data_IF_248646020514
#
_entry.id   IF_248646020514
#
_cell.length_a   1.000
_cell.length_b   1.000
_cell.length_c   1.000
_cell.angle_alpha   90.00
_cell.angle_beta   90.00
_cell.angle_gamma   90.00
#
_symmetry.space_group_name_H-M   'P 1'
#
loop_
_entity.id
_entity.type
_entity.pdbx_description
1 polymer ?
#
# COMPACT_ATOMS: atom_id res chain seq x y z
N UNK A 1 -13.53 -6.16 15.85
CA UNK A 1 -12.00 -6.27 15.55
C UNK A 1 -11.41 -5.31 14.55
N UNK A 2 -11.02 -4.19 15.19
CA UNK A 2 -10.37 -3.12 14.63
C UNK A 2 -8.86 -3.50 14.15
N UNK A 3 -8.84 -3.57 13.08
CA UNK A 3 -7.81 -3.80 11.82
C UNK A 3 -6.59 -2.86 12.45
N UNK A 4 -4.87 -2.81 12.86
CA UNK A 4 -4.08 -1.84 13.09
C UNK A 4 -3.16 -2.67 11.57
N UNK A 5 -2.30 -1.28 11.26
CA UNK A 5 -1.25 -1.79 10.85
C UNK A 5 0.08 -2.72 11.21
N UNK A 6 0.44 -3.13 10.42
CA UNK A 6 1.95 -4.07 11.04
C UNK A 6 2.96 -3.17 11.60
N UNK A 7 3.70 -3.87 12.26
CA UNK A 7 4.73 -3.15 13.51
C UNK A 7 5.95 -2.76 11.96
N UNK A 8 6.54 -2.08 12.20
CA UNK A 8 7.68 -1.52 11.37
C UNK A 8 8.71 -2.44 10.85
N UNK A 9 8.96 -3.57 12.08
CA UNK A 9 9.82 -4.29 11.65
C UNK A 9 9.57 -5.58 10.58
N UNK A 10 8.29 -5.08 9.93
CA UNK A 10 7.56 -5.85 8.20
C UNK A 10 8.12 -5.33 7.04
N UNK A 11 8.64 -6.48 6.44
CA UNK A 11 9.50 -6.07 5.09
C UNK A 11 7.96 -5.68 4.05
N UNK A 12 8.54 -4.65 3.37
CA UNK A 12 7.57 -4.39 2.09
C UNK A 12 7.34 -5.53 0.93
N UNK A 13 6.27 -6.33 1.18
CA UNK A 13 5.51 -7.73 -0.13
C UNK A 13 6.04 -7.04 -1.46
N UNK A 14 6.25 -6.31 -1.84
CA UNK A 14 6.17 -5.78 -3.05
C UNK A 14 7.93 -5.90 -3.75
N UNK A 15 9.30 -4.74 -3.08
CA UNK A 15 10.12 -4.81 -3.05
C UNK A 15 11.17 -5.28 -2.09
N UNK A 16 10.53 -6.22 -1.41
CA UNK A 16 11.55 -6.97 -0.03
C UNK A 16 12.24 -6.31 0.95
N UNK A 17 12.46 -4.84 0.39
CA UNK A 17 12.72 -3.72 1.33
C UNK A 17 11.96 -3.38 2.64
N UNK A 18 13.07 -3.33 3.75
CA UNK A 18 12.49 -2.88 4.93
C UNK A 18 12.31 -1.43 5.34
N UNK A 19 11.33 -1.39 6.25
CA UNK A 19 10.64 0.25 6.49
C UNK A 19 11.94 0.81 7.28
N UNK A 20 12.60 1.50 6.66
CA UNK A 20 13.68 2.07 7.41
C UNK A 20 13.11 3.50 8.28
N UNK A 21 12.92 3.49 9.87
CA UNK A 21 13.06 5.05 10.31
C UNK A 21 14.40 5.52 10.10
N UNK A 22 14.59 6.88 9.96
CA UNK A 22 15.52 7.60 9.44
C UNK A 22 16.52 7.70 10.90
N UNK A 23 17.78 6.43 11.00
CA UNK A 23 18.58 6.40 12.31
C UNK A 23 19.96 7.05 11.83
N UNK A 24 20.38 8.27 12.31
CA UNK A 24 21.36 9.45 12.19
C UNK A 24 22.48 8.91 11.97
N UNK A 25 22.96 7.75 12.04
CA UNK A 25 24.43 7.06 12.17
C UNK A 25 24.75 6.50 11.17
N UNK A 26 24.45 6.23 10.20
CA UNK A 26 24.93 5.46 8.77
C UNK A 26 25.87 5.80 8.10
N UNK A 27 26.91 6.37 8.27
CA UNK A 27 27.63 7.13 7.84
C UNK A 27 27.95 6.30 6.30
N UNK A 28 27.68 6.91 5.02
CA UNK A 28 27.68 6.20 3.58
C UNK A 28 26.96 5.53 2.81
N UNK A 29 26.03 5.22 3.20
CA UNK A 29 24.74 3.80 2.34
C UNK A 29 24.24 4.80 1.07
N UNK A 30 25.07 4.75 -0.10
CA UNK A 30 24.10 4.98 -0.91
C UNK A 30 23.16 4.05 -1.51
N UNK A 31 21.71 4.46 -1.32
CA UNK A 31 20.64 3.15 -1.47
C UNK A 31 19.76 4.23 -1.29
N UNK A 32 19.34 4.69 -2.73
CA UNK A 32 18.31 5.36 -3.85
C UNK A 32 16.91 6.25 -2.53
N UNK A 33 18.10 7.00 -1.84
CA UNK A 33 17.15 7.71 0.03
C UNK A 33 16.20 8.20 -1.39
N UNK A 34 14.60 8.01 -0.71
CA UNK A 34 13.35 8.35 -0.95
C UNK A 34 12.97 7.10 -1.62
N UNK A 35 12.82 5.76 -1.71
CA UNK A 35 11.66 4.95 -1.90
C UNK A 35 10.33 5.35 -0.29
N UNK A 36 9.66 5.68 -1.09
CA UNK A 36 8.40 6.19 -0.68
C UNK A 36 7.65 6.81 0.55
N UNK A 37 8.06 8.54 0.83
CA UNK A 37 7.52 9.18 1.96
C UNK A 37 6.25 8.79 2.48
N UNK A 38 5.96 7.59 2.31
CA UNK A 38 4.40 7.26 2.67
C UNK A 38 4.02 5.66 2.68
N UNK A 39 3.71 5.07 4.33
CA UNK A 39 3.38 3.77 3.65
C UNK A 39 1.47 4.05 3.89
N UNK A 40 1.07 3.11 2.68
CA UNK A 40 -0.38 2.39 2.94
C UNK A 40 -0.28 1.22 3.26
N UNK A 41 -1.39 0.72 3.74
CA UNK A 41 -1.99 -0.42 4.54
C UNK A 41 -2.90 -0.96 3.78
N UNK A 42 -3.34 -1.87 3.97
CA UNK A 42 -4.73 -2.72 3.42
C UNK A 42 -5.35 -2.77 4.89
N UNK A 43 -6.24 -1.86 4.71
CA UNK A 43 -7.88 -1.49 5.30
C UNK A 43 -8.58 -2.69 5.36
N UNK A 44 -9.01 -3.32 4.07
CA UNK A 44 -9.40 -4.26 4.06
C UNK A 44 -9.33 -5.67 4.70
N UNK A 45 -8.56 -6.48 4.84
CA UNK A 45 -8.29 -7.62 5.76
C UNK A 45 -6.93 -7.36 6.45
N UNK A 46 -5.53 -7.66 5.68
CA UNK A 46 -4.72 -8.09 6.24
C UNK A 46 -3.55 -7.32 7.29
N UNK A 47 -3.72 -6.06 7.14
CA UNK A 47 -3.43 -4.58 7.69
C UNK A 47 -2.15 -4.66 7.57
N UNK A 48 -1.57 -5.35 6.29
CA UNK A 48 -0.16 -5.35 5.90
C UNK A 48 -0.03 -3.67 5.32
N UNK A 49 1.58 -3.55 5.47
CA UNK A 49 1.90 -2.09 5.32
C UNK A 49 2.91 -2.58 3.53
N UNK A 50 2.77 -1.26 3.16
CA UNK A 50 3.03 -1.35 1.64
C UNK A 50 3.71 0.20 1.25
N UNK A 51 4.91 -0.01 0.54
CA UNK A 51 5.03 1.53 0.43
C UNK A 51 4.39 2.01 -0.74
N UNK A 52 4.22 3.61 -0.68
CA UNK A 52 3.08 4.04 -1.63
C UNK A 52 3.57 3.95 -2.99
N UNK A 53 5.04 4.51 -3.47
CA UNK A 53 5.36 4.18 -4.40
C UNK A 53 5.16 2.25 -4.96
N UNK A 54 4.91 1.43 -4.45
CA UNK A 54 5.18 0.01 -4.59
C UNK A 54 3.55 -0.43 -5.09
N UNK A 55 2.69 0.53 -4.14
CA UNK A 55 1.43 0.54 -4.14
C UNK A 55 0.92 1.21 -5.72
N UNK A 56 1.26 1.93 -5.89
CA UNK A 56 1.08 3.14 -7.13
C UNK A 56 1.24 2.22 -8.23
N UNK A 57 2.76 1.52 -8.68
CA UNK A 57 2.52 -0.04 -9.52
C UNK A 57 1.96 -0.94 -9.45
N UNK A 58 1.30 -1.32 -8.49
CA UNK A 58 0.86 -2.31 -8.41
C UNK A 58 -0.90 -2.05 -8.78
N UNK A 59 -1.38 -0.65 -8.14
CA UNK A 59 -2.66 -0.27 -8.84
C UNK A 59 -2.49 -0.23 -10.57
N UNK A 60 -1.49 0.76 -10.56
CA UNK A 60 -1.94 0.45 -12.39
C UNK A 60 -1.54 -0.76 -12.67
N UNK A 61 -1.10 -1.19 -13.02
CA UNK A 61 -1.06 -3.11 -13.26
C UNK A 61 -2.20 -3.85 -12.86
N UNK A 62 -3.28 -3.52 -11.79
CA UNK A 62 -4.31 -4.03 -11.60
C UNK A 62 -5.51 -3.61 -12.92
N UNK A 63 -5.34 -2.03 -12.74
CA UNK A 63 -5.88 -1.19 -13.79
C UNK A 63 -6.11 -1.64 -15.06
N UNK A 64 -4.73 -1.99 -15.89
CA UNK A 64 -4.63 -2.23 -16.75
C UNK A 64 -4.49 -3.73 -17.31
N UNK A 65 -5.21 -4.45 -16.43
CA UNK A 65 -6.32 -5.96 -16.64
C UNK A 65 -4.63 -7.04 -16.27
N UNK A 66 -3.20 -6.26 -16.30
CA UNK A 66 -2.45 -7.55 -16.61
C UNK A 66 -2.09 -8.49 -15.64
N UNK A 67 -3.15 -9.06 -14.67
CA UNK A 67 -2.81 -9.94 -13.72
C UNK A 67 -4.26 -10.80 -13.76
N UNK A 68 -4.44 -11.10 -15.00
CA UNK A 68 -5.71 -12.11 -15.05
C UNK A 68 -6.49 -11.83 -14.01
N UNK A 69 -7.04 -10.77 -14.06
CA UNK A 69 -8.57 -10.32 -13.45
C UNK A 69 -9.03 -9.80 -14.54
N UNK A 70 -9.92 -10.64 -14.07
CA UNK A 70 -11.24 -10.72 -15.74
C UNK A 70 -11.77 -8.58 -15.43
N UNK A 71 -11.42 -8.04 -14.22
CA UNK A 71 -12.42 -6.81 -13.60
C UNK A 71 -10.85 -5.87 -13.58
N UNK A 72 -11.08 -4.94 -13.64
CA UNK A 72 -10.15 -3.70 -13.66
C UNK A 72 -10.06 -2.94 -12.38
N UNK A 73 -9.96 -4.22 -10.99
CA UNK A 73 -10.27 -3.61 -9.66
C UNK A 73 -8.87 -3.57 -8.85
N UNK A 74 -8.83 -2.78 -8.24
CA UNK A 74 -7.35 -2.80 -7.17
C UNK A 74 -7.45 -3.68 -6.43
N UNK A 75 -6.61 -4.54 -6.18
CA UNK A 75 -6.39 -5.71 -4.90
C UNK A 75 -5.13 -5.41 -3.92
N UNK A 76 -5.68 -5.81 -2.91
CA UNK A 76 -3.88 -5.85 -1.63
C UNK A 76 -3.01 -7.03 -2.29
N UNK A 77 -2.21 -6.53 -2.81
CA UNK A 77 -0.57 -7.67 -3.64
C UNK A 77 -0.91 -9.10 -2.20
N UNK A 78 -1.00 -8.52 -0.72
CA UNK A 78 -0.86 -8.94 0.60
C UNK A 78 -1.98 -10.71 0.49
N UNK A 79 -2.82 -10.09 0.28
CA UNK A 79 -4.32 -11.16 0.67
C UNK A 79 -5.14 -10.87 -0.30
N UNK A 80 -5.43 -10.18 -1.83
CA UNK A 80 -6.14 -9.89 -2.59
C UNK A 80 -7.24 -9.57 -2.63
N UNK A 81 -7.45 -9.03 -1.08
CA UNK A 81 -8.97 -8.57 -0.78
C UNK A 81 -9.26 -7.18 -1.55
N UNK A 82 -10.48 -6.88 -2.34
CA UNK A 82 -10.50 -5.64 -2.95
C UNK A 82 -10.18 -4.12 -2.04
N UNK A 83 -9.02 -3.42 -2.83
CA UNK A 83 -8.96 -2.29 -1.85
C UNK A 83 -9.88 -1.24 -1.55
N UNK A 84 -9.73 -1.08 -0.28
CA UNK A 84 -10.35 0.52 0.39
C UNK A 84 -10.02 1.72 0.66
N UNK A 85 -9.77 2.51 -0.30
CA UNK A 85 -9.51 4.01 0.01
C UNK A 85 -10.73 4.48 0.75
N UNK A 86 -10.11 5.38 1.42
CA UNK A 86 -10.73 6.18 2.59
C UNK A 86 -11.66 7.22 1.92
N UNK A 87 -10.92 7.86 0.80
CA UNK A 87 -11.14 8.93 -0.28
C UNK A 87 -12.51 8.84 -0.68
N UNK A 88 -13.54 8.26 -0.54
CA UNK A 88 -14.55 8.29 -2.08
C UNK A 88 -15.82 7.97 -0.93
N UNK A 89 -15.91 9.02 0.10
CA UNK A 89 -17.75 9.12 0.87
C UNK A 89 -17.78 10.31 0.03
N UNK A 90 -18.49 10.42 -1.25
CA UNK A 90 -19.53 11.15 -1.64
C UNK A 90 -20.43 11.63 -1.16
N UNK A 91 -20.84 13.29 -0.35
CA UNK A 91 -21.72 13.14 0.34
C UNK A 91 -23.25 13.22 -0.70
N UNK A 92 -23.20 12.07 -1.22
CA UNK A 92 -24.44 11.75 -1.58
C UNK A 92 -25.71 11.67 -0.45
N UNK A 93 -26.03 12.56 0.70
CA UNK A 93 -27.42 12.68 0.90
C UNK A 93 -28.20 13.73 0.39
N UNK A 94 -29.15 13.10 -0.47
CA UNK A 94 -30.45 13.57 -0.36
C UNK A 94 -30.86 14.75 -0.95
N UNK A 95 -31.30 14.94 -1.87
CA UNK A 95 -32.72 15.62 -2.32
C UNK A 95 -34.14 15.07 -1.34
N UNK A 96 -34.54 16.01 -0.42
CA UNK A 96 -35.93 16.11 -0.15
C UNK A 96 -36.08 17.16 1.02
#
# INVERSE_FOLDING_TARGET
MTRHPQTIDAECGICMEPYVEVREDTDGVDSSITSQRGLVWCKAQCGGNLHKACFSRWEAQCLRGGLGQSRCVVTCPLCRAEWKDEEQGVEEERVR
#
